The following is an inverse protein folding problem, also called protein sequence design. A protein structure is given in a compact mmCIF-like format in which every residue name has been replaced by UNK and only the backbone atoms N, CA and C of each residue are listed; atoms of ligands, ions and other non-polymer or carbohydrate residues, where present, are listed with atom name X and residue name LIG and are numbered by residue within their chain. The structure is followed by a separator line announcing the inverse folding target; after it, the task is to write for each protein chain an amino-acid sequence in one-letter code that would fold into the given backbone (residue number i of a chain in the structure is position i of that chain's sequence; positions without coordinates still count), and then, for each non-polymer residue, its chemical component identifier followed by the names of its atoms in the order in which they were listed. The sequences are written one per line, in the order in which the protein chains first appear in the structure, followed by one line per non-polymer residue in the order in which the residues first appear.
data_IF_272656876711
#
_entry.id   IF_272656876711
#
_cell.length_a   1.000
_cell.length_b   1.000
_cell.length_c   1.000
_cell.angle_alpha   90.00
_cell.angle_beta   90.00
_cell.angle_gamma   90.00
#
_symmetry.space_group_name_H-M   'P 1'
#
loop_
_entity.id
_entity.type
_entity.pdbx_description
1 polymer ?
#
# COMPACT_ATOMS: atom_id res chain seq x y z
N UNK A 1 20.02 -0.30 -6.21
CA UNK A 1 18.56 -1.06 -6.63
C UNK A 1 18.56 -1.09 -8.06
N UNK A 2 18.59 -2.38 -9.40
CA UNK A 2 18.18 -2.01 -10.54
C UNK A 2 16.88 -1.48 -10.92
N UNK A 3 16.03 -0.54 -10.90
CA UNK A 3 14.89 0.12 -11.32
C UNK A 3 15.01 0.08 -12.92
N UNK A 4 14.76 -1.65 -13.34
CA UNK A 4 14.60 -1.86 -14.70
C UNK A 4 13.11 -1.63 -15.27
N UNK A 5 12.71 -0.36 -16.29
CA UNK A 5 11.36 -0.18 -16.70
C UNK A 5 11.62 -1.18 -18.80
N UNK A 6 10.33 -1.84 -18.63
CA UNK A 6 10.42 -2.19 -19.86
C UNK A 6 9.10 -1.94 -20.53
N UNK A 7 9.52 -1.30 -21.65
CA UNK A 7 8.33 -0.95 -22.73
C UNK A 7 8.33 -1.78 -23.75
N UNK A 8 7.35 -2.08 -24.11
CA UNK A 8 6.62 -3.00 -25.38
C UNK A 8 5.82 -2.26 -26.20
N UNK A 9 6.17 -1.87 -27.44
CA UNK A 9 5.11 -1.93 -28.76
C UNK A 9 6.03 -2.30 -29.51
N UNK A 10 5.12 -2.43 -30.56
CA UNK A 10 5.50 -3.14 -31.89
C UNK A 10 6.07 -1.93 -32.42
N UNK A 11 5.53 -0.79 -32.25
CA UNK A 11 5.96 0.73 -33.35
C UNK A 11 7.52 0.96 -32.40
N UNK A 12 8.07 0.74 -33.13
CA UNK A 12 9.63 1.65 -33.04
C UNK A 12 9.48 3.11 -32.27
N UNK A 13 8.51 3.81 -33.00
CA UNK A 13 8.41 5.41 -32.94
C UNK A 13 7.75 5.75 -31.64
N UNK A 14 7.00 4.98 -31.03
CA UNK A 14 6.27 4.81 -29.71
C UNK A 14 7.62 3.92 -28.90
N UNK A 15 8.23 3.41 -29.10
CA UNK A 15 8.93 3.01 -27.80
C UNK A 15 10.69 4.07 -27.66
N UNK A 16 10.39 4.72 -28.76
CA UNK A 16 11.72 5.85 -28.89
C UNK A 16 10.91 7.00 -28.26
N UNK A 17 9.66 7.40 -28.52
CA UNK A 17 8.70 8.60 -27.48
C UNK A 17 8.68 8.21 -26.52
N UNK A 18 8.62 6.91 -25.83
CA UNK A 18 8.43 6.65 -24.16
C UNK A 18 9.49 6.58 -23.30
N UNK A 19 10.73 6.39 -24.22
CA UNK A 19 11.93 5.62 -23.79
C UNK A 19 12.65 7.27 -23.14
N UNK A 20 12.37 8.72 -24.18
CA UNK A 20 12.66 9.46 -23.97
C UNK A 20 12.17 10.36 -22.63
N UNK A 21 11.05 10.26 -22.03
CA UNK A 21 10.45 9.95 -20.84
C UNK A 21 11.04 10.38 -20.03
N UNK A 22 11.96 9.41 -20.01
CA UNK A 22 12.72 8.89 -18.44
C UNK A 22 14.63 9.30 -18.95
N UNK A 23 14.75 9.96 -19.62
CA UNK A 23 16.27 10.29 -20.13
C UNK A 23 17.11 10.79 -18.70
N UNK A 24 16.27 11.53 -17.79
CA UNK A 24 16.57 12.69 -16.94
C UNK A 24 16.11 11.63 -15.59
N UNK A 25 15.43 10.45 -15.43
CA UNK A 25 15.16 9.75 -14.23
C UNK A 25 16.11 8.69 -13.66
N UNK A 26 16.26 8.32 -12.64
CA UNK A 26 17.04 6.99 -12.23
C UNK A 26 15.93 5.65 -12.49
N UNK A 27 15.75 5.55 -13.78
CA UNK A 27 15.35 4.31 -14.26
C UNK A 27 15.97 3.74 -15.05
N UNK A 28 16.56 2.15 -15.55
CA UNK A 28 16.71 2.32 -16.71
C UNK A 28 15.71 1.57 -17.40
N UNK A 29 16.03 2.03 -18.77
CA UNK A 29 14.85 1.57 -19.87
C UNK A 29 15.60 0.44 -20.77
N UNK A 30 14.33 -0.50 -20.63
CA UNK A 30 14.72 -1.80 -22.07
C UNK A 30 13.31 -1.73 -22.39
N UNK A 31 13.66 -2.03 -23.74
CA UNK A 31 12.66 -2.15 -25.02
C UNK A 31 12.74 -3.31 -25.37
N UNK A 32 11.12 -3.93 -25.83
CA UNK A 32 10.79 -5.14 -26.87
C UNK A 32 9.85 -4.73 -27.69
N UNK A 33 9.92 -5.33 -28.94
CA UNK A 33 9.28 -4.77 -30.48
C UNK A 33 7.76 -5.62 -30.30
N UNK A 34 8.03 -7.05 -29.38
CA UNK A 34 6.66 -7.51 -29.15
C UNK A 34 6.97 -8.54 -27.72
N UNK A 35 5.72 -8.98 -27.75
CA UNK A 35 5.66 -10.12 -26.07
C UNK A 35 6.22 -10.87 -25.82
N UNK A 36 6.84 -12.05 -27.01
CA UNK A 36 7.69 -13.04 -26.83
C UNK A 36 8.99 -12.07 -26.46
N UNK A 37 9.64 -11.28 -26.67
CA UNK A 37 10.89 -10.63 -27.02
C UNK A 37 10.83 -10.27 -25.34
N UNK A 38 9.70 -9.34 -24.66
CA UNK A 38 9.33 -9.11 -23.66
C UNK A 38 9.57 -9.80 -22.77
N UNK A 39 8.64 -11.25 -22.67
CA UNK A 39 9.06 -12.26 -21.74
C UNK A 39 10.19 -13.00 -21.86
N UNK A 40 10.90 -12.95 -22.87
CA UNK A 40 12.48 -13.53 -23.00
C UNK A 40 13.56 -12.12 -21.86
N UNK A 41 12.77 -11.28 -21.67
CA UNK A 41 13.71 -10.03 -20.81
C UNK A 41 13.13 -10.38 -19.12
N UNK A 42 12.20 -10.35 -19.34
CA UNK A 42 11.81 -10.41 -17.87
C UNK A 42 12.15 -11.77 -16.85
N UNK A 43 12.00 -12.98 -17.82
CA UNK A 43 13.40 -14.30 -17.60
C UNK A 43 14.52 -14.39 -16.98
N UNK A 44 15.26 -13.06 -17.75
CA UNK A 44 16.69 -13.19 -17.65
C UNK A 44 17.02 -12.28 -17.02
N UNK A 45 16.40 -11.21 -16.27
CA UNK A 45 16.53 -9.78 -15.84
C UNK A 45 15.54 -9.46 -14.82
N UNK A 46 15.72 -8.32 -13.58
CA UNK A 46 14.95 -8.19 -12.85
C UNK A 46 14.46 -7.14 -13.23
N UNK A 47 12.75 -6.72 -13.78
CA UNK A 47 11.90 -5.95 -13.99
C UNK A 47 11.06 -5.03 -13.24
N UNK A 48 11.37 -3.94 -12.92
CA UNK A 48 10.17 -3.68 -11.73
C UNK A 48 8.88 -2.99 -12.20
N UNK A 49 9.01 -2.20 -13.80
CA UNK A 49 7.47 -2.06 -14.20
C UNK A 49 7.82 -2.82 -15.47
N UNK A 50 6.64 -3.44 -16.15
CA UNK A 50 6.49 -2.98 -17.56
C UNK A 50 4.98 -2.45 -17.73
N UNK A 51 5.50 -1.70 -19.09
CA UNK A 51 4.52 -0.50 -19.69
C UNK A 51 4.14 -1.43 -21.13
N UNK A 52 3.03 -1.95 -21.63
CA UNK A 52 2.90 -2.77 -22.89
C UNK A 52 1.67 -2.10 -23.68
N UNK A 53 1.98 -1.48 -24.90
CA UNK A 53 0.57 -1.39 -25.86
C UNK A 53 -0.28 -2.70 -25.84
N UNK A 54 -1.67 -2.28 -25.60
CA UNK A 54 -2.32 -3.45 -25.86
C UNK A 54 -2.25 -4.58 -26.96
N UNK A 55 -2.36 -3.95 -28.58
CA UNK A 55 -2.77 -4.17 -29.90
C UNK A 55 -1.20 -4.22 -30.19
N UNK A 56 -0.65 -5.53 -29.88
CA UNK A 56 0.70 -5.52 -30.77
C UNK A 56 0.50 -7.23 -31.80
N UNK A 57 0.84 -7.39 -33.10
CA UNK A 57 0.70 -8.60 -33.27
C UNK A 57 2.06 -10.37 -32.48
N UNK A 58 0.66 -10.91 -33.11
CA UNK A 58 1.09 -12.43 -32.25
C UNK A 58 0.52 -12.31 -30.90
N UNK A 59 1.11 -11.46 -29.70
CA UNK A 59 0.56 -11.28 -28.32
C UNK A 59 -0.09 -10.54 -27.97
N UNK A 60 -1.32 -9.80 -27.72
CA UNK A 60 -2.05 -8.52 -26.80
C UNK A 60 -1.32 -8.49 -25.61
N UNK A 61 -1.37 -7.16 -25.53
CA UNK A 61 -0.71 -6.56 -23.84
C UNK A 61 -1.34 -7.51 -22.74
N UNK A 62 -2.65 -7.13 -22.99
CA UNK A 62 -3.25 -7.94 -21.52
C UNK A 62 -2.81 -9.24 -21.57
N UNK A 63 -2.47 -10.30 -22.57
CA UNK A 63 -2.28 -11.42 -22.37
C UNK A 63 -0.44 -11.47 -22.12
N UNK A 64 0.37 -10.26 -22.83
CA UNK A 64 1.36 -10.64 -21.68
C UNK A 64 1.24 -10.36 -20.48
N UNK A 65 0.37 -9.35 -20.06
CA UNK A 65 1.25 -8.68 -18.55
C UNK A 65 0.34 -9.92 -17.97
N UNK A 66 -0.42 -10.44 -18.07
CA UNK A 66 -1.05 -11.66 -17.27
C UNK A 66 0.20 -12.88 -17.48
N UNK A 67 0.89 -13.17 -18.21
CA UNK A 67 2.39 -14.56 -18.13
C UNK A 67 3.36 -13.38 -17.56
N UNK A 68 3.28 -11.81 -17.65
CA UNK A 68 4.48 -11.36 -16.97
C UNK A 68 4.13 -11.45 -15.04
N UNK A 69 2.62 -11.15 -15.15
CA UNK A 69 2.39 -11.84 -13.65
C UNK A 69 2.86 -13.22 -13.43
N UNK A 70 2.68 -14.01 -13.51
CA UNK A 70 3.03 -15.26 -13.45
C UNK A 70 4.48 -16.16 -13.62
N UNK A 71 5.35 -14.84 -14.33
CA UNK A 71 6.47 -15.21 -14.13
C UNK A 71 7.46 -14.28 -13.18
N UNK A 72 6.53 -13.09 -13.10
CA UNK A 72 7.45 -11.78 -11.66
C UNK A 72 6.43 -11.26 -11.51
N UNK A 73 5.67 -11.79 -10.35
CA UNK A 73 4.58 -11.39 -9.54
C UNK A 73 4.52 -9.88 -9.17
N UNK A 74 6.00 -9.99 -8.75
CA UNK A 74 6.27 -8.31 -8.10
C UNK A 74 6.50 -7.08 -9.16
N UNK A 75 6.42 -8.05 -10.59
CA UNK A 75 6.76 -6.67 -11.18
C UNK A 75 5.59 -5.70 -11.73
N UNK A 76 5.40 -4.58 -11.38
CA UNK A 76 4.28 -3.70 -12.08
C UNK A 76 3.84 -3.08 -13.18
N UNK A 77 2.76 -3.89 -13.50
CA UNK A 77 2.51 -3.85 -15.23
C UNK A 77 1.14 -2.40 -15.56
N UNK A 78 1.22 -2.27 -16.07
CA UNK A 78 0.82 -0.93 -16.86
C UNK A 78 0.72 -1.43 -18.12
N UNK A 79 -0.47 -0.93 -18.58
CA UNK A 79 -1.22 -1.16 -20.23
C UNK A 79 -1.78 0.21 -20.72
N UNK A 80 -0.70 0.35 -22.06
CA UNK A 80 -1.23 1.55 -23.24
C UNK A 80 -2.23 0.38 -23.61
N UNK A 81 -3.49 1.97 -24.04
CA UNK A 81 -5.27 1.10 -25.09
C UNK A 81 -5.30 2.14 -25.69
N UNK A 82 -6.22 1.53 -26.95
CA UNK A 82 -6.83 2.83 -27.61
C UNK A 82 -8.45 2.56 -26.89
N UNK A 83 -9.24 3.73 -27.34
CA UNK A 83 -10.56 4.20 -26.95
C UNK A 83 -11.48 2.97 -27.47
N UNK A 84 -11.37 2.06 -28.11
CA UNK A 84 -11.88 0.85 -28.61
C UNK A 84 -11.74 -0.24 -27.56
N UNK A 85 -10.73 -0.35 -26.71
CA UNK A 85 -10.18 -1.50 -26.09
C UNK A 85 -10.50 -1.67 -24.51
N UNK A 86 -10.73 -0.13 -24.32
CA UNK A 86 -11.19 0.48 -22.84
C UNK A 86 -12.14 -0.84 -21.52
N UNK A 87 -12.59 -1.68 -22.56
CA UNK A 87 -13.67 -2.44 -21.59
C UNK A 87 -12.77 -3.49 -21.19
N UNK A 88 -11.69 -3.87 -21.70
CA UNK A 88 -10.88 -4.95 -22.18
C UNK A 88 -10.05 -4.51 -20.92
N UNK A 89 -9.30 -3.51 -21.10
CA UNK A 89 -8.72 -3.01 -19.72
C UNK A 89 -8.76 -2.89 -18.25
N UNK A 90 -10.66 -2.22 -18.03
CA UNK A 90 -11.46 -2.43 -17.00
C UNK A 90 -11.22 -3.53 -16.55
N UNK A 91 -11.59 -4.34 -17.44
CA UNK A 91 -11.83 -6.25 -16.97
C UNK A 91 -10.26 -6.57 -16.48
N UNK A 92 -9.28 -6.55 -17.10
CA UNK A 92 -7.75 -6.71 -16.75
C UNK A 92 -7.66 -5.97 -15.61
N UNK A 93 -7.66 -5.14 -14.92
CA UNK A 93 -7.51 -4.05 -13.77
C UNK A 93 -8.82 -5.21 -12.92
N UNK A 94 -9.79 -5.27 -12.76
CA UNK A 94 -10.66 -5.84 -11.99
C UNK A 94 -10.39 -7.39 -11.71
N UNK A 95 -9.58 -7.95 -12.44
CA UNK A 95 -8.87 -9.51 -12.29
C UNK A 95 -7.51 -9.01 -11.65
N UNK A 96 -6.75 -8.04 -11.14
CA UNK A 96 -5.89 -7.82 -10.53
C UNK A 96 -4.25 -7.74 -11.34
N UNK A 97 -4.87 -7.93 -13.03
CA UNK A 97 -3.55 -8.46 -13.72
C UNK A 97 -3.03 -6.97 -14.23
N UNK A 98 -3.41 -5.78 -14.01
CA UNK A 98 -2.94 -4.83 -14.49
C UNK A 98 -3.15 -3.23 -13.22
N UNK A 99 -1.74 -3.47 -12.90
CA UNK A 99 -1.75 -2.02 -12.04
C UNK A 99 -2.58 -0.40 -12.47
N UNK A 100 -2.20 -0.86 -13.95
CA UNK A 100 -3.25 0.99 -14.30
C UNK A 100 -3.54 1.12 -15.64
N UNK A 101 -3.64 1.75 -16.32
CA UNK A 101 -4.09 1.77 -17.50
C UNK A 101 -4.15 3.45 -18.20
N UNK A 102 -3.51 3.72 -19.47
CA UNK A 102 -3.65 4.97 -20.03
C UNK A 102 -3.93 4.61 -21.43
N UNK A 103 -4.59 5.97 -21.63
CA UNK A 103 -5.70 6.16 -22.66
C UNK A 103 -4.83 6.15 -23.70
N UNK A 104 -4.24 6.17 -25.29
CA UNK A 104 -3.80 7.00 -26.27
C UNK A 104 -4.92 7.59 -26.98
N UNK A 105 -4.31 9.08 -27.16
CA UNK A 105 -2.83 9.37 -26.73
C UNK A 105 -2.52 9.67 -25.56
N UNK A 106 -1.56 9.49 -24.84
CA UNK A 106 -1.37 9.69 -23.12
C UNK A 106 -1.26 11.02 -22.88
N UNK A 107 -0.49 11.43 -21.59
CA UNK A 107 -0.41 12.92 -20.98
C UNK A 107 1.07 11.91 -20.66
N UNK A 108 2.33 12.65 -21.21
CA UNK A 108 3.48 12.51 -20.43
C UNK A 108 3.84 12.11 -19.12
N UNK A 109 3.54 13.55 -18.77
CA UNK A 109 3.69 13.53 -16.90
C UNK A 109 2.95 12.56 -16.23
N UNK A 110 1.37 11.77 -16.87
CA UNK A 110 0.66 10.59 -16.26
C UNK A 110 1.29 9.62 -16.55
N UNK A 111 2.19 9.44 -17.36
CA UNK A 111 2.90 7.73 -17.59
C UNK A 111 3.81 8.14 -16.38
N UNK A 112 5.06 9.28 -16.85
CA UNK A 112 6.06 9.24 -16.26
C UNK A 112 5.82 8.84 -14.57
N UNK A 113 4.75 9.48 -14.05
CA UNK A 113 4.23 9.69 -12.78
C UNK A 113 3.51 8.45 -12.20
N UNK A 114 3.26 7.68 -13.31
CA UNK A 114 2.33 5.97 -12.67
C UNK A 114 3.96 4.89 -13.14
N UNK A 115 4.85 5.17 -13.72
CA UNK A 115 5.49 4.28 -14.19
C UNK A 115 6.82 4.51 -12.00
N UNK A 116 6.83 5.64 -11.91
CA UNK A 116 7.69 5.75 -11.25
C UNK A 116 7.32 5.50 -9.87
N UNK A 117 5.88 5.38 -9.54
CA UNK A 117 4.93 4.82 -8.57
C UNK A 117 4.90 3.56 -8.71
N UNK A 118 4.96 3.03 -9.81
CA UNK A 118 5.35 0.82 -10.31
C UNK A 118 6.51 0.75 -9.58
N UNK A 119 7.65 1.80 -9.56
CA UNK A 119 8.43 1.52 -9.56
C UNK A 119 9.10 1.55 -7.85
N UNK A 120 8.22 2.73 -7.27
CA UNK A 120 8.30 2.46 -5.70
C UNK A 120 7.82 1.62 -5.12
N UNK A 121 6.58 1.19 -5.62
CA UNK A 121 5.76 -0.19 -5.24
C UNK A 121 6.58 -1.57 -5.70
N UNK A 122 7.62 -1.45 -6.28
CA UNK A 122 8.52 -3.06 -6.86
C UNK A 122 9.46 -2.99 -5.49
N UNK A 123 10.09 -1.94 -5.57
CA UNK A 123 11.04 -1.45 -4.50
C UNK A 123 10.66 -2.18 -3.01
N UNK A 124 9.41 -1.44 -2.87
CA UNK A 124 8.74 -1.76 -1.77
C UNK A 124 8.62 -3.30 -1.02
N UNK A 125 7.51 -3.79 -2.10
CA UNK A 125 7.35 -5.24 -2.30
C UNK A 125 8.49 -6.09 -1.77
N UNK A 126 9.99 -5.61 -2.72
CA UNK A 126 11.05 -6.57 -2.61
C UNK A 126 12.20 -6.12 -1.38
N UNK A 127 11.81 -5.16 -0.79
CA UNK A 127 12.37 -4.78 0.37
C UNK A 127 11.61 -5.49 1.74
N UNK A 128 10.91 -5.53 1.81
CA UNK A 128 9.67 -6.24 2.73
C UNK A 128 9.84 -7.92 2.87
N UNK A 129 10.30 -8.29 1.41
CA UNK A 129 10.40 -9.72 1.53
C UNK A 129 11.61 -9.89 1.79
N UNK A 130 12.65 -9.14 1.51
CA UNK A 130 14.28 -9.59 1.72
C UNK A 130 15.00 -9.08 3.15
N UNK A 131 13.91 -8.02 3.97
CA UNK A 131 14.72 -7.37 4.30
C UNK A 131 14.41 -7.96 5.67
N UNK A 132 15.02 -7.47 6.94
CA UNK A 132 15.31 -7.47 7.94
C UNK A 132 14.02 -6.74 8.28
N UNK A 133 14.41 -6.50 10.39
CA UNK A 133 13.63 -5.85 10.77
C UNK A 133 13.82 -4.20 10.69
N UNK A 134 15.29 -4.00 10.69
CA UNK A 134 15.37 -2.38 10.54
C UNK A 134 15.17 -2.33 9.11
N UNK A 135 15.45 -2.36 8.06
CA UNK A 135 14.47 -2.29 6.73
C UNK A 135 13.12 -2.19 6.73
N UNK A 136 12.42 -3.28 7.80
CA UNK A 136 11.20 -3.11 7.82
C UNK A 136 10.42 -1.75 8.38
N UNK A 137 11.10 -1.63 9.42
CA UNK A 137 11.16 0.07 9.99
C UNK A 137 11.47 0.98 9.41
N UNK A 138 12.53 0.82 8.33
CA UNK A 138 12.59 1.79 7.65
C UNK A 138 12.12 2.38 6.38
N UNK A 139 10.80 1.14 5.71
CA UNK A 139 10.29 1.54 4.88
C UNK A 139 9.31 2.19 5.73
N UNK A 140 8.57 1.18 6.61
CA UNK A 140 7.51 2.64 7.48
C UNK A 140 7.96 3.76 7.80
N UNK A 141 8.92 4.35 8.14
CA UNK A 141 9.78 5.57 8.03
C UNK A 141 9.30 6.77 6.37
N UNK A 142 10.10 5.68 5.79
CA UNK A 142 9.92 6.17 4.45
C UNK A 142 8.19 6.63 4.08
N UNK A 143 7.20 5.35 4.02
CA UNK A 143 6.05 5.49 3.93
C UNK A 143 4.91 7.00 4.69
N UNK A 144 5.92 7.26 6.07
CA UNK A 144 5.87 8.53 6.97
C UNK A 144 5.91 9.64 6.51
N UNK A 145 7.08 9.92 5.69
CA UNK A 145 7.79 10.90 4.80
C UNK A 145 6.33 11.20 3.98
N UNK A 146 6.17 10.57 3.43
CA UNK A 146 4.90 10.95 2.40
C UNK A 146 3.19 11.90 2.84
N UNK A 147 3.25 11.22 4.47
CA UNK A 147 1.96 12.16 5.11
C UNK A 147 3.23 12.47 5.99
N UNK A 148 3.56 14.03 6.07
CA UNK A 148 3.86 14.73 6.93
C UNK A 148 3.68 14.73 8.57
N UNK A 149 2.50 14.43 9.28
CA UNK A 149 1.54 13.88 10.16
C UNK A 149 2.11 13.29 11.25
N UNK A 150 2.58 12.32 10.01
CA UNK A 150 2.77 10.64 10.72
C UNK A 150 4.35 10.19 11.29
N UNK A 151 5.08 11.31 11.41
CA UNK A 151 6.58 11.14 11.84
C UNK A 151 6.82 10.64 12.96
N UNK A 152 7.41 9.46 13.03
CA UNK A 152 7.33 8.51 14.37
C UNK A 152 6.13 7.85 14.60
N UNK A 153 4.81 7.76 14.47
CA UNK A 153 3.81 7.73 14.47
C UNK A 153 4.12 6.13 14.53
N UNK A 154 4.47 5.12 13.91
CA UNK A 154 4.32 3.55 13.43
C UNK A 154 5.20 2.69 14.90
N UNK A 155 5.88 3.74 15.13
CA UNK A 155 6.76 3.44 16.44
C UNK A 155 6.23 3.25 17.65
N UNK A 156 5.76 4.47 17.64
CA UNK A 156 4.43 4.98 18.96
C UNK A 156 3.49 3.95 19.15
N UNK A 157 2.89 3.65 17.77
CA UNK A 157 1.55 2.87 17.72
C UNK A 157 1.99 1.18 18.24
N UNK A 158 3.29 0.98 17.32
CA UNK A 158 3.57 -0.55 17.66
C UNK A 158 4.31 -0.25 19.34
N UNK A 159 4.80 0.35 20.20
CA UNK A 159 4.95 0.27 21.45
C UNK A 159 3.41 0.51 22.01
N UNK A 160 2.76 1.07 21.99
CA UNK A 160 0.97 1.38 22.71
C UNK A 160 0.77 -0.25 22.32
N UNK A 161 0.37 -0.89 21.07
CA UNK A 161 -0.04 -2.14 20.84
C UNK A 161 0.81 -3.02 21.51
N UNK A 162 2.16 -3.45 21.58
CA UNK A 162 2.73 -4.25 22.29
C UNK A 162 2.35 -4.34 24.01
N UNK A 163 2.26 -3.05 24.50
CA UNK A 163 1.89 -3.21 25.63
C UNK A 163 0.45 -3.83 26.23
N UNK A 164 -0.52 -3.63 24.98
CA UNK A 164 -1.92 -4.38 25.22
C UNK A 164 -1.16 -5.89 24.80
N UNK A 165 -0.47 -6.50 23.95
CA UNK A 165 -0.34 -8.12 23.51
C UNK A 165 0.42 -8.65 24.81
N UNK A 166 1.18 -8.00 25.58
CA UNK A 166 2.17 -8.23 26.50
C UNK A 166 0.57 -8.67 27.76
N UNK A 167 0.12 -7.50 27.97
CA UNK A 167 -1.15 -7.36 28.60
C UNK A 167 -2.05 -8.38 28.66
N UNK A 168 -2.10 -9.15 27.86
CA UNK A 168 -2.80 -10.50 27.48
C UNK A 168 -2.12 -11.55 27.43
N UNK A 169 -0.69 -11.67 27.33
CA UNK A 169 0.14 -12.81 27.39
C UNK A 169 0.62 -13.50 26.18
N UNK A 170 0.18 -12.75 25.21
CA UNK A 170 0.38 -13.47 23.68
C UNK A 170 1.90 -14.16 23.59
N UNK A 171 2.00 -14.73 22.64
CA UNK A 171 3.47 -15.69 21.99
C UNK A 171 4.37 -14.60 21.80
N UNK A 172 5.41 -14.78 21.83
CA UNK A 172 6.79 -14.15 21.16
C UNK A 172 6.20 -13.64 19.69
N UNK A 173 6.08 -15.02 18.82
CA UNK A 173 5.74 -14.63 17.49
C UNK A 173 4.86 -14.06 17.21
N UNK A 174 3.77 -13.73 18.16
CA UNK A 174 2.56 -13.07 17.36
C UNK A 174 2.74 -11.33 18.13
N UNK A 175 3.17 -11.35 19.27
CA UNK A 175 4.35 -9.76 19.46
C UNK A 175 5.00 -9.69 18.81
N UNK A 176 5.85 -10.01 17.31
CA UNK A 176 6.79 -10.20 16.67
C UNK A 176 5.51 -9.33 15.21
N UNK A 177 4.42 -10.05 14.72
CA UNK A 177 3.61 -9.92 14.16
C UNK A 177 3.33 -8.49 14.22
N UNK A 178 2.52 -8.20 15.77
CA UNK A 178 2.16 -6.97 16.15
C UNK A 178 2.78 -5.80 16.19
N UNK A 179 4.21 -5.84 16.17
CA UNK A 179 5.40 -5.16 15.95
C UNK A 179 5.46 -4.79 14.97
N UNK A 180 5.64 -5.75 13.77
CA UNK A 180 5.69 -5.64 11.90
C UNK A 180 4.42 -4.74 11.13
N UNK A 181 3.48 -5.61 11.93
CA UNK A 181 1.75 -5.18 11.44
C UNK A 181 1.84 -3.57 11.99
N UNK A 182 2.27 -2.85 13.32
CA UNK A 182 2.28 -1.58 13.09
C UNK A 182 2.95 -0.99 12.70
N UNK A 183 4.06 -1.17 12.21
CA UNK A 183 5.07 -0.32 11.76
C UNK A 183 4.45 -0.21 9.68
N UNK A 184 4.16 -1.42 9.39
CA UNK A 184 3.42 -1.34 8.00
C UNK A 184 2.19 -1.19 7.67
N UNK A 185 0.83 -0.93 8.90
CA UNK A 185 -0.14 -0.90 9.00
C UNK A 185 -0.81 0.01 7.67
N UNK A 186 -0.16 0.82 7.49
CA UNK A 186 -0.33 2.44 6.79
C UNK A 186 0.38 2.11 5.29
N UNK A 187 0.93 1.15 4.71
CA UNK A 187 2.17 1.06 4.04
C UNK A 187 1.22 1.23 2.64
N UNK A 188 0.01 0.92 2.40
CA UNK A 188 -1.10 1.10 1.51
C UNK A 188 -0.92 2.73 0.94
N UNK A 189 -0.79 3.26 1.66
CA UNK A 189 -0.68 5.06 1.38
C UNK A 189 0.14 5.39 0.61
N UNK A 190 1.24 4.44 0.11
CA UNK A 190 2.32 4.67 -1.30
C UNK A 190 1.22 4.91 -2.21
N UNK A 191 0.26 3.93 -2.53
CA UNK A 191 -0.74 4.18 -3.28
C UNK A 191 -2.35 5.16 -3.78
N UNK A 192 -1.72 6.11 -2.57
CA UNK A 192 -2.51 7.12 -2.34
C UNK A 192 -2.27 8.25 -3.25
N UNK A 193 -2.67 9.00 -4.19
CA UNK A 193 -2.02 9.84 -4.72
C UNK A 193 -1.44 11.32 -4.04
N UNK A 194 -0.64 11.90 -3.97
CA UNK A 194 -0.16 12.82 -3.07
C UNK A 194 -1.02 13.77 -2.67
N UNK A 195 -1.66 14.56 -3.80
CA UNK A 195 -2.53 15.68 -3.47
C UNK A 195 -3.77 15.66 -3.10
N UNK A 196 -3.74 14.06 -3.12
CA UNK A 196 -5.13 13.93 -2.27
C UNK A 196 -4.71 13.80 -0.42
N UNK A 197 -3.15 12.69 -0.45
CA UNK A 197 -2.95 12.41 1.19
C UNK A 197 -2.85 13.86 1.85
N UNK A 198 -1.94 15.05 0.95
CA UNK A 198 -1.66 16.53 1.77
C UNK A 198 -2.66 17.61 1.60
N UNK A 199 -4.06 17.08 0.72
CA UNK A 199 -4.93 17.88 1.03
C UNK A 199 -4.79 18.87 2.04
N UNK A 200 -4.61 20.63 2.20
CA UNK A 200 -5.10 21.14 3.19
C UNK A 200 -6.70 21.02 3.73
N UNK A 201 -7.18 20.78 4.82
CA UNK A 201 -8.61 20.64 5.11
C UNK A 201 -9.08 19.60 5.17
N UNK A 202 -10.51 19.51 4.82
CA UNK A 202 -11.15 18.22 4.59
C UNK A 202 -11.30 17.97 3.14
N UNK A 203 -11.07 16.31 3.02
CA UNK A 203 -11.04 15.79 2.15
C UNK A 203 -12.46 15.70 1.92
N UNK A 204 -12.88 15.96 -0.06
CA UNK A 204 -14.02 15.78 -0.25
C UNK A 204 -14.72 14.14 -0.50
N UNK A 205 -15.87 14.14 -0.75
CA UNK A 205 -16.35 12.47 -0.38
C UNK A 205 -15.66 11.46 -1.55
N UNK A 206 -15.76 12.13 -2.34
CA UNK A 206 -14.67 11.07 -3.29
C UNK A 206 -13.45 10.91 -3.00
N UNK A 207 -12.11 11.85 -2.62
CA UNK A 207 -10.86 11.48 -2.21
C UNK A 207 -11.50 10.76 -0.47
N UNK A 208 -11.94 10.81 0.11
CA UNK A 208 -11.64 10.06 1.49
C UNK A 208 -11.94 8.54 0.67
N UNK A 209 -13.09 8.70 -0.09
CA UNK A 209 -13.35 6.93 -0.95
C UNK A 209 -11.84 6.60 -1.74
N UNK A 210 -11.15 7.41 -2.10
CA UNK A 210 -9.65 6.87 -2.77
C UNK A 210 -8.51 6.39 -1.18
N UNK A 211 -8.64 7.50 -0.60
CA UNK A 211 -7.95 6.99 1.24
C UNK A 211 -8.34 5.60 1.75
N UNK A 212 -9.58 5.15 1.43
CA UNK A 212 -10.32 3.93 2.37
C UNK A 212 -9.58 2.83 1.43
N UNK A 213 -9.40 2.92 0.59
CA UNK A 213 -8.99 1.38 -0.16
C UNK A 213 -7.00 1.08 -0.05
N UNK A 214 -6.24 2.29 0.77
CA UNK A 214 -5.08 2.21 1.05
C UNK A 214 -4.76 0.40 2.15
N UNK A 215 -5.81 0.16 2.98
CA UNK A 215 -5.74 -0.87 3.75
C UNK A 215 -5.92 -2.33 2.87
N UNK A 216 -6.75 -2.06 1.83
CA UNK A 216 -6.70 -2.93 0.89
C UNK A 216 -5.19 -3.02 0.01
N UNK A 217 -4.99 -2.14 -0.27
CA UNK A 217 -3.65 -2.35 -1.33
C UNK A 217 -2.55 -2.21 -0.42
N UNK A 218 -2.58 -1.98 1.05
CA UNK A 218 -1.44 -2.55 1.47
C UNK A 218 -1.01 -4.13 1.63
N UNK A 219 -2.51 -4.56 2.29
CA UNK A 219 -3.06 -5.87 2.42
C UNK A 219 -2.36 -6.53 0.89
N UNK A 220 -2.25 -6.18 -0.29
CA UNK A 220 -1.79 -6.80 -1.30
C UNK A 220 -0.32 -6.77 -1.79
N UNK A 221 0.61 -5.78 -1.06
CA UNK A 221 1.89 -5.77 -1.16
C UNK A 221 1.77 -6.76 -0.17
N UNK A 222 1.51 -6.92 1.12
CA UNK A 222 1.98 -7.54 1.85
C UNK A 222 1.72 -9.38 1.85
N UNK A 223 0.79 -10.04 0.72
CA UNK A 223 0.68 -10.78 -0.16
C UNK A 223 1.61 -11.28 -0.84
N UNK A 224 1.93 -10.19 -1.80
CA UNK A 224 2.98 -10.22 -2.76
C UNK A 224 4.36 -10.30 -1.95
N UNK A 225 4.68 -9.76 -1.08
CA UNK A 225 6.07 -9.91 0.01
C UNK A 225 5.97 -10.96 0.46
N UNK A 226 5.12 -12.37 0.58
CA UNK A 226 5.07 -12.72 1.52
C UNK A 226 5.12 -12.82 3.17
N UNK A 227 4.58 -11.69 3.45
CA UNK A 227 4.38 -11.35 5.14
C UNK A 227 3.63 -12.38 5.61
N UNK A 228 3.78 -12.53 6.94
CA UNK A 228 2.62 -13.45 7.47
C UNK A 228 1.21 -12.87 7.95
N UNK A 229 0.65 -14.24 7.61
CA UNK A 229 -1.00 -13.75 8.05
C UNK A 229 -1.30 -12.76 8.96
N UNK A 230 -0.75 -12.83 10.32
CA UNK A 230 -0.98 -11.70 11.03
C UNK A 230 -0.88 -10.49 10.64
N UNK A 231 0.18 -10.23 10.36
CA UNK A 231 0.52 -8.87 9.48
C UNK A 231 -0.32 -8.55 8.60
N UNK A 232 -0.26 -9.06 7.27
CA UNK A 232 -1.34 -8.45 6.82
C UNK A 232 -3.22 -8.55 7.14
N UNK A 233 -3.27 -9.16 8.02
CA UNK A 233 -4.32 -8.63 8.83
C UNK A 233 -4.26 -7.44 9.48
N UNK A 234 -3.80 -6.73 9.83
CA UNK A 234 -3.44 -5.46 10.58
C UNK A 234 -3.60 -4.57 9.68
N UNK A 235 -2.77 -4.89 8.71
CA UNK A 235 -2.71 -3.67 7.61
C UNK A 235 -4.10 -4.00 6.99
N UNK A 236 -5.12 -4.98 6.73
CA UNK A 236 -6.06 -5.05 6.02
C UNK A 236 -7.07 -4.61 7.10
N UNK A 237 -7.36 -4.60 8.47
CA UNK A 237 -8.42 -4.33 9.30
C UNK A 237 -8.19 -3.05 10.49
N UNK A 238 -7.07 -2.84 10.30
CA UNK A 238 -6.73 -1.80 11.17
C UNK A 238 -7.92 -0.38 11.14
N UNK A 239 -8.34 -0.80 10.10
CA UNK A 239 -9.42 0.53 10.27
C UNK A 239 -11.07 -0.04 10.31
N UNK A 240 -11.33 -1.19 10.69
CA UNK A 240 -12.09 -1.87 10.84
C UNK A 240 -12.93 -1.29 12.44
N UNK A 241 -13.90 -1.14 12.83
CA UNK A 241 -14.96 -0.43 13.89
C UNK A 241 -14.97 -1.59 14.73
N UNK A 242 -15.52 -2.17 15.77
CA UNK A 242 -16.38 -3.12 16.63
C UNK A 242 -17.06 -2.99 16.46
N UNK A 243 -18.32 -1.35 16.08
CA UNK A 243 -19.62 -2.00 15.40
C UNK A 243 -20.01 -2.09 14.00
N UNK A 244 -18.88 -2.33 13.43
CA UNK A 244 -19.11 -3.01 11.98
C UNK A 244 -19.22 -1.72 10.98
N UNK A 245 -19.30 -0.39 11.84
CA UNK A 245 -18.94 0.80 10.60
C UNK A 245 -17.76 1.38 9.78
N UNK A 246 -16.61 0.34 10.27
CA UNK A 246 -15.30 0.23 9.69
C UNK A 246 -15.14 0.11 7.82
N UNK A 247 -14.11 0.13 7.68
CA UNK A 247 -13.58 -0.23 5.82
C UNK A 247 -12.30 -1.14 6.42
N UNK A 248 -11.94 -1.65 4.83
CA UNK A 248 -13.03 -2.22 3.89
C UNK A 248 -13.84 -3.30 3.80
N UNK A 249 -13.66 -4.17 4.59
CA UNK A 249 -14.99 -5.51 4.53
C UNK A 249 -16.25 -4.86 6.02
N UNK A 250 -15.83 -4.20 6.61
CA UNK A 250 -17.16 -3.80 7.59
C UNK A 250 -17.18 -4.96 8.52
N UNK A 251 -16.06 -5.65 8.89
CA UNK A 251 -16.34 -6.86 9.82
C UNK A 251 -16.52 -6.23 10.97
N UNK A 252 -17.37 -7.26 12.01
CA UNK A 252 -17.65 -6.81 13.42
C UNK A 252 -17.17 -7.47 14.59
N UNK A 253 -17.09 -6.66 15.68
CA UNK A 253 -16.72 -7.68 16.88
C UNK A 253 -15.90 -8.33 16.91
N UNK A 254 -15.97 -9.48 17.48
CA UNK A 254 -14.72 -10.63 17.13
C UNK A 254 -14.38 -11.68 15.46
N UNK A 255 -15.11 -11.01 14.53
CA UNK A 255 -14.87 -11.43 13.25
C UNK A 255 -13.42 -10.59 12.55
N UNK A 256 -13.47 -9.56 13.68
CA UNK A 256 -12.46 -8.39 13.36
C UNK A 256 -10.65 -8.97 14.03
N UNK A 257 -9.68 -9.88 13.31
CA UNK A 257 -8.24 -10.74 13.63
C UNK A 257 -8.12 -9.41 14.82
N UNK A 258 -7.60 -10.43 16.45
CA UNK A 258 -7.40 -9.97 17.21
C UNK A 258 -6.27 -8.87 17.57
N UNK A 259 -5.21 -9.10 16.39
CA UNK A 259 -4.34 -8.22 16.44
C UNK A 259 -4.27 -6.96 15.52
N UNK A 260 -5.19 -7.40 14.79
CA UNK A 260 -5.72 -6.12 14.18
C UNK A 260 -6.61 -4.72 15.09
N UNK A 261 -7.27 -5.78 15.93
CA UNK A 261 -8.01 -4.76 17.34
C UNK A 261 -7.00 -4.29 18.30
N UNK A 262 -6.01 -5.00 18.64
CA UNK A 262 -5.31 -4.49 19.37
C UNK A 262 -4.66 -2.66 18.70
N UNK A 263 -4.00 -3.32 17.59
CA UNK A 263 -3.42 -2.12 16.42
C UNK A 263 -4.31 -0.55 16.66
N UNK A 264 -5.90 -1.17 16.03
CA UNK A 264 -6.72 0.03 15.97
C UNK A 264 -6.60 0.61 17.57
N UNK A 265 -6.63 0.04 18.59
CA UNK A 265 -6.36 0.54 19.73
C UNK A 265 -5.48 1.89 20.13
N UNK A 266 -4.23 1.42 19.83
CA UNK A 266 -3.17 2.12 19.70
C UNK A 266 -2.91 2.98 18.78
N UNK A 267 -3.00 2.69 17.63
CA UNK A 267 -3.80 3.89 16.71
C UNK A 267 -4.45 5.26 16.61
N UNK A 268 -5.60 4.95 17.18
CA UNK A 268 -6.55 5.77 17.38
C UNK A 268 -5.77 6.38 19.29
N UNK A 269 -5.36 5.65 19.75
CA UNK A 269 -5.02 6.75 20.47
C UNK A 269 -3.42 7.61 20.79
N UNK A 270 -2.57 7.14 20.14
CA UNK A 270 -1.38 7.97 19.21
C UNK A 270 -1.98 9.25 18.21
N UNK A 271 -3.06 8.74 17.58
CA UNK A 271 -3.79 10.04 16.71
C UNK A 271 -4.28 11.20 17.26
N UNK A 272 -4.98 10.88 18.74
CA UNK A 272 -5.42 12.01 19.96
C UNK A 272 -4.29 12.59 20.54
N UNK A 273 -3.41 11.63 20.43
CA UNK A 273 -2.04 12.50 21.68
C UNK A 273 -0.71 12.81 20.89
N UNK A 274 -0.79 12.94 19.62
CA UNK A 274 -0.12 13.39 18.77
C UNK A 274 -0.34 14.61 18.35
N UNK A 275 0.51 15.98 18.29
CA UNK A 275 0.31 17.31 17.37
C UNK A 275 -0.03 17.12 16.02
N UNK A 276 -0.67 17.59 15.30
CA UNK A 276 -1.15 17.28 13.84
C UNK A 276 -1.49 18.67 13.46
N UNK A 277 -1.26 19.69 12.43
CA UNK A 277 -1.10 20.79 11.83
C UNK A 277 -2.02 21.62 11.78
N UNK A 278 -3.78 20.71 12.36
CA UNK A 278 -4.80 21.38 12.51
C UNK A 278 -5.43 21.21 13.77
N UNK A 279 -5.03 20.75 14.62
CA UNK A 279 -5.05 20.17 15.62
C UNK A 279 -3.91 19.84 17.06
N UNK A 280 -4.10 20.78 18.12
CA UNK A 280 -3.19 20.52 19.45
C UNK A 280 -3.75 18.53 19.76
N UNK A 281 -2.45 18.06 19.87
CA UNK A 281 -2.91 16.81 20.52
C UNK A 281 -3.57 16.71 21.85
N UNK A 282 -4.65 16.18 22.25
CA UNK A 282 -4.90 15.93 23.63
C UNK A 282 -4.53 15.67 24.89
N UNK A 283 -4.45 16.20 25.81
CA UNK A 283 -3.74 16.15 26.70
C UNK A 283 -4.14 14.66 27.35
N UNK A 284 -3.24 13.58 28.35
CA UNK A 284 -3.59 12.74 28.52
C UNK A 284 -4.78 12.31 28.97
N UNK A 285 -5.61 12.83 29.94
CA UNK A 285 -6.88 12.98 30.83
C UNK A 285 -7.98 13.13 29.29
N UNK A 286 -7.85 14.05 28.89
CA UNK A 286 -9.01 13.93 27.60
C UNK A 286 -8.60 12.93 26.85
N UNK A 287 -7.17 12.03 26.15
CA UNK A 287 -7.04 11.17 25.32
C UNK A 287 -7.76 9.97 26.20
N UNK A 288 -7.80 9.78 27.89
CA UNK A 288 -8.54 8.62 28.40
C UNK A 288 -9.51 8.95 28.27
N UNK A 289 -10.33 9.62 28.66
CA UNK A 289 -11.71 10.32 28.34
C UNK A 289 -12.16 9.92 26.85
N UNK A 290 -11.97 10.42 25.60
CA UNK A 290 -12.53 9.70 24.64
C UNK A 290 -12.35 8.44 24.39
N UNK A 291 -10.84 7.95 24.68
CA UNK A 291 -11.05 6.31 24.44
C UNK A 291 -11.90 5.75 25.37
N UNK A 292 -12.59 5.88 26.42
CA UNK A 292 -13.53 5.37 27.02
C UNK A 292 -15.26 5.71 26.32
N UNK A 293 -15.32 6.63 25.61
CA UNK A 293 -15.83 6.73 25.08
C UNK A 293 -16.79 6.06 23.78
N UNK A 294 -15.46 6.11 23.09
CA UNK A 294 -14.99 4.81 21.66
C UNK A 294 -15.05 3.49 21.81
N UNK A 295 -15.15 3.05 23.47
CA UNK A 295 -15.13 1.83 24.12
C UNK A 295 -16.30 0.98 23.47
N UNK A 296 -16.16 0.09 22.54
CA UNK A 296 -17.89 -0.77 22.62
C UNK A 296 -18.33 0.00 20.97
N UNK A 297 -17.51 1.00 21.01
CA UNK A 297 -18.39 1.36 19.47
C UNK A 297 -17.76 0.77 18.57
N UNK A 298 -16.25 1.93 18.26
CA UNK A 298 -15.15 1.79 17.28
C UNK A 298 -14.05 0.97 17.74
N UNK A 299 -13.78 1.20 18.90
CA UNK A 299 -12.79 -0.06 19.65
C UNK A 299 -13.42 -1.05 20.73
N UNK A 300 -12.52 -2.48 20.29
CA UNK A 300 -13.06 -3.13 21.63
C UNK A 300 -12.92 -2.98 22.84
N UNK A 301 -13.91 -3.64 23.16
CA UNK A 301 -14.37 -2.23 25.09
C UNK A 301 -12.70 -3.65 25.88
N UNK A 302 -12.83 -4.61 25.42
CA UNK A 302 -11.89 -5.08 26.25
C UNK A 302 -10.45 -4.67 26.57
N UNK A 303 -10.08 -4.75 25.13
CA UNK A 303 -8.93 -4.43 24.64
C UNK A 303 -8.78 -2.66 25.42
N UNK A 304 -9.64 -1.82 25.45
CA UNK A 304 -9.52 -0.53 25.99
C UNK A 304 -9.51 -0.70 27.26
N UNK A 305 -9.89 -1.33 28.31
CA UNK A 305 -9.93 -1.64 29.53
C UNK A 305 -8.52 -1.73 29.78
N UNK A 306 -8.12 -2.86 29.01
CA UNK A 306 -6.78 -3.49 29.44
C UNK A 306 -5.61 -2.40 29.07
N UNK A 307 -5.83 -1.47 28.44
CA UNK A 307 -4.80 -0.39 27.87
C UNK A 307 -4.88 0.96 28.62
N UNK A 308 -6.22 0.81 29.28
CA UNK A 308 -6.29 1.64 29.99
C UNK A 308 -5.80 1.82 31.13
N UNK A 309 -6.24 0.51 31.76
CA UNK A 309 -4.86 -0.21 32.87
C UNK A 309 -3.48 -0.40 32.98
N UNK A 310 -3.02 -0.21 31.69
CA UNK A 310 -1.55 -0.11 31.69
C UNK A 310 -1.46 0.74 31.57
N UNK A 311 -1.77 2.08 31.16
CA UNK A 311 -1.53 3.37 31.74
C UNK A 311 -1.72 3.93 32.73
N UNK A 312 -2.75 3.53 33.84
CA UNK A 312 -2.16 3.95 35.21
C UNK A 312 -0.87 4.08 35.76
N UNK A 313 -0.90 5.22 36.54
CA UNK A 313 0.31 5.66 37.24
C UNK A 313 0.73 4.31 38.27
#
# INVERSE_FOLDING_TARGET
MDNAVLLVDDEANILNALARLFLDRDVRVLRAGNGEEALGIVRREPVAVVVSDNLMPGMRGVELLSRVRDLSPDTVRVLLTGYADLPTAIEAINRGEVFRFHVKPWVDEEIVGTVLEGVRRYQVVRSLRDGDEATLRSIAQTIELKDPYTRGHCDRVAAFALKIAEGLGLPEGTLRAIKHGSWLHDCGKIGVPEAILNCPGKLSAADFEVVKKHPGWGADVGRQANLPGEVINIILYHHERFDGRGYPTGAKGTEIPLEARIVAVADVFDAMSTDRPYAKGYDRAEALRVMGVLRGASLDPQLVDLFLAGLAP
#
